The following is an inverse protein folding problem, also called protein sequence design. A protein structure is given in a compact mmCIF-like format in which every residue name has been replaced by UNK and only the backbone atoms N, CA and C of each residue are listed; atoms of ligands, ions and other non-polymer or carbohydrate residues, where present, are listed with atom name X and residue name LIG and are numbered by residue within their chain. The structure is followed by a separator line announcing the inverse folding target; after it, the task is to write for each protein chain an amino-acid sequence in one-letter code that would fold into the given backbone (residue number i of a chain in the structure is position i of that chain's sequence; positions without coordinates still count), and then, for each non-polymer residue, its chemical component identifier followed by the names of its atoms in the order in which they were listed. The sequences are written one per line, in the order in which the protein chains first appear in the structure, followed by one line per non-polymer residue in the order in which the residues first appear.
data_IF_168345213826
#
_entry.id   IF_168345213826
#
_cell.length_a   1.000
_cell.length_b   1.000
_cell.length_c   1.000
_cell.angle_alpha   90.00
_cell.angle_beta   90.00
_cell.angle_gamma   90.00
#
_symmetry.space_group_name_H-M   'P 1'
#
loop_
_entity.id
_entity.type
_entity.pdbx_description
1 polymer ?
#
# COMPACT_ATOMS: atom_id res chain seq x y z
N UNK A 1 -16.05 1.05 7.50
CA UNK A 1 -14.58 1.32 6.19
C UNK A 1 -13.58 1.66 6.53
N UNK A 2 -12.55 1.16 7.27
CA UNK A 2 -11.07 1.30 7.61
C UNK A 2 -9.89 1.33 6.53
N UNK A 3 -9.29 2.49 6.90
CA UNK A 3 -8.05 3.23 5.75
C UNK A 3 -6.80 2.20 6.25
N UNK A 4 -5.89 1.98 5.22
CA UNK A 4 -4.80 1.58 5.90
C UNK A 4 -3.83 2.28 5.21
N UNK A 5 -2.46 2.38 5.96
CA UNK A 5 -1.70 2.94 5.42
C UNK A 5 -0.38 1.75 5.50
N UNK A 6 0.50 1.16 4.45
CA UNK A 6 1.54 0.30 4.29
C UNK A 6 2.88 1.04 4.22
N UNK A 7 3.41 0.37 5.25
CA UNK A 7 4.97 0.99 5.12
C UNK A 7 5.35 0.29 4.94
N UNK A 8 6.50 0.28 3.67
CA UNK A 8 7.53 -1.42 3.64
C UNK A 8 6.32 -1.46 2.39
N UNK A 9 6.91 -2.17 0.81
CA UNK A 9 6.43 -3.00 0.05
C UNK A 9 7.47 -3.97 -0.30
N UNK A 10 8.20 -4.51 0.64
CA UNK A 10 9.32 -5.75 0.21
C UNK A 10 8.32 -6.55 0.58
N UNK A 11 8.72 -8.33 0.80
CA UNK A 11 8.18 -9.68 0.33
C UNK A 11 6.86 -9.53 0.98
N UNK A 12 7.12 -9.30 2.46
CA UNK A 12 5.57 -9.80 2.99
C UNK A 12 4.76 -8.01 2.90
N UNK A 13 5.07 -6.93 2.56
CA UNK A 13 4.52 -5.72 1.97
C UNK A 13 3.43 -6.39 0.96
N UNK A 14 4.12 -6.58 0.37
CA UNK A 14 3.26 -7.01 -1.15
C UNK A 14 2.10 -8.14 -0.69
N UNK A 15 2.67 -9.11 0.11
CA UNK A 15 1.48 -10.44 0.54
C UNK A 15 0.50 -9.27 1.32
N UNK A 16 0.79 -8.32 1.94
CA UNK A 16 -0.14 -7.56 2.40
C UNK A 16 -1.02 -6.95 1.98
N UNK A 17 -0.40 -6.01 1.23
CA UNK A 17 -0.98 -4.98 0.08
C UNK A 17 -1.82 -5.81 -0.69
N UNK A 18 -1.93 -7.21 -1.40
CA UNK A 18 -2.95 -8.15 -2.34
C UNK A 18 -4.45 -8.25 -1.23
N UNK A 19 -3.85 -8.60 0.21
CA UNK A 19 -4.93 -9.25 0.64
C UNK A 19 -5.90 -7.96 1.45
N UNK A 20 -5.41 -7.01 1.60
CA UNK A 20 -5.96 -5.26 1.96
C UNK A 20 -6.53 -5.29 1.04
N UNK A 21 -6.11 -5.34 -0.50
CA UNK A 21 -6.99 -4.77 -1.88
C UNK A 21 -8.31 -5.59 -2.22
N UNK A 22 -8.13 -6.84 -1.61
CA UNK A 22 -9.55 -8.02 -1.39
C UNK A 22 -10.20 -7.66 -0.75
N UNK A 23 -9.91 -7.26 1.04
CA UNK A 23 -10.57 -7.23 1.78
C UNK A 23 -11.83 -6.51 1.55
N UNK A 24 -13.15 -6.19 2.36
CA UNK A 24 -14.63 -5.81 2.07
C UNK A 24 -14.55 -4.62 2.29
N UNK A 25 -14.15 -4.31 3.86
CA UNK A 25 -14.11 -3.92 4.49
C UNK A 25 -12.62 -2.46 4.69
N UNK A 26 -11.90 -3.22 4.11
CA UNK A 26 -10.55 -2.40 4.14
C UNK A 26 -10.51 -1.30 2.51
N UNK A 27 -10.26 -0.68 2.64
CA UNK A 27 -9.16 0.37 1.71
C UNK A 27 -7.58 0.33 1.87
N UNK A 28 -6.94 -0.20 1.38
CA UNK A 28 -5.36 0.23 1.30
C UNK A 28 -4.80 1.50 0.53
N UNK A 29 -4.99 3.03 1.28
CA UNK A 29 -5.38 4.16 1.14
C UNK A 29 -3.94 4.86 0.46
N UNK A 30 -2.70 4.37 1.51
CA UNK A 30 -1.14 4.42 1.06
C UNK A 30 -0.42 4.30 1.50
N UNK A 31 0.86 3.90 0.00
CA UNK A 31 1.87 3.14 0.59
C UNK A 31 3.29 3.93 1.18
N UNK A 32 4.25 3.97 1.57
CA UNK A 32 5.16 4.36 2.03
C UNK A 32 6.11 3.43 1.90
N UNK A 33 7.39 3.74 0.99
CA UNK A 33 8.56 2.89 0.73
C UNK A 33 9.78 3.72 0.02
N UNK A 34 10.80 3.78 0.17
CA UNK A 34 11.75 4.68 0.02
C UNK A 34 12.03 3.90 -1.47
N UNK A 35 11.78 2.57 -1.83
CA UNK A 35 12.01 2.37 -3.06
C UNK A 35 10.64 2.42 -3.98
N UNK A 36 10.85 3.69 -4.66
CA UNK A 36 9.77 4.03 -5.64
C UNK A 36 9.21 3.16 -6.81
N UNK A 37 10.01 2.15 -7.16
CA UNK A 37 9.39 1.08 -8.23
C UNK A 37 8.89 0.13 -7.28
N UNK A 38 9.59 -0.49 -6.28
CA UNK A 38 9.09 -1.37 -5.70
C UNK A 38 7.14 -0.87 -5.07
N UNK A 39 7.13 1.04 -4.89
CA UNK A 39 5.89 1.04 -4.16
C UNK A 39 5.18 1.23 -5.79
N UNK A 40 5.59 2.25 -6.95
CA UNK A 40 5.01 1.83 -8.46
C UNK A 40 4.11 0.53 -8.53
N UNK A 41 4.55 -0.72 -8.04
CA UNK A 41 4.56 -1.49 -8.81
C UNK A 41 3.09 -2.50 -7.99
N UNK A 42 2.83 -2.14 -6.72
CA UNK A 42 2.20 -2.07 -5.62
C UNK A 42 0.68 -1.50 -5.97
N UNK A 43 1.39 -0.21 -5.97
CA UNK A 43 -0.11 1.20 -6.02
C UNK A 43 -0.55 0.40 -7.61
N UNK A 44 -0.12 0.26 -8.56
CA UNK A 44 -0.47 -0.06 -9.64
C UNK A 44 -1.40 -1.15 -9.36
N UNK A 45 -0.98 -2.39 -8.72
CA UNK A 45 -1.73 -3.45 -8.52
C UNK A 45 -3.08 -3.55 -7.35
N UNK A 46 -3.10 -2.54 -6.58
CA UNK A 46 -3.87 -2.51 -5.33
C UNK A 46 -4.97 -1.02 -5.63
N UNK A 47 -4.19 -0.06 -6.29
CA UNK A 47 -5.16 1.01 -6.23
C UNK A 47 -4.37 2.10 -5.23
N UNK A 48 -3.94 2.10 -4.54
CA UNK A 48 -3.30 2.88 -3.69
C UNK A 48 -2.60 3.97 -4.38
N UNK A 49 -2.68 5.03 -3.29
CA UNK A 49 -1.57 6.01 -3.54
C UNK A 49 -0.37 6.11 -2.89
N UNK A 50 0.85 6.39 -3.61
CA UNK A 50 2.40 6.45 -2.91
C UNK A 50 2.46 7.95 -1.99
N UNK A 51 2.57 8.15 -1.32
CA UNK A 51 3.14 9.03 -0.61
C UNK A 51 4.20 8.87 0.65
N UNK A 52 4.46 10.07 1.11
CA UNK A 52 5.70 10.22 1.81
C UNK A 52 4.94 10.00 3.85
N UNK A 53 6.02 10.26 4.53
CA UNK A 53 5.38 10.24 6.45
C UNK A 53 4.88 11.02 6.98
N UNK A 54 4.96 12.55 6.06
CA UNK A 54 4.14 14.05 6.47
C UNK A 54 2.69 13.95 6.07
N UNK A 55 2.90 13.13 4.71
CA UNK A 55 1.35 13.18 4.17
C UNK A 55 0.01 11.63 4.98
N UNK A 56 0.84 10.78 5.65
CA UNK A 56 -0.08 9.85 6.13
C UNK A 56 -0.48 9.65 7.67
#
# INVERSE_FOLDING_TARGET
MMDVCLFGVGLIGRVHAGNLARHPKVRLRYIVDPNREAAAKVAAATGAEIADTETV
#
